data_IF_875223069221
#
_entry.id   IF_875223069221
#
_cell.length_a   1.000
_cell.length_b   1.000
_cell.length_c   1.000
_cell.angle_alpha   90.00
_cell.angle_beta   90.00
_cell.angle_gamma   90.00
#
_symmetry.space_group_name_H-M   'P 1'
#
loop_
_entity.id
_entity.type
_entity.pdbx_description
1 polymer ?
#
# COMPACT_ATOMS: atom_id res chain seq x y z
N UNK A 1 -53.94 -14.92 63.05
CA UNK A 1 -53.39 -14.21 61.80
C UNK A 1 -52.17 -13.57 61.39
N UNK A 2 -51.32 -13.98 62.64
CA UNK A 2 -49.90 -13.37 62.35
C UNK A 2 -48.30 -14.94 61.94
N UNK A 3 -49.00 -16.10 62.16
CA UNK A 3 -48.47 -17.64 61.95
C UNK A 3 -48.25 -17.77 60.49
N UNK A 4 -49.06 -17.36 59.41
CA UNK A 4 -48.72 -17.40 58.36
C UNK A 4 -47.86 -16.19 57.60
N UNK A 5 -47.72 -15.09 58.25
CA UNK A 5 -47.14 -13.85 57.58
C UNK A 5 -45.52 -14.30 57.41
N UNK A 6 -44.91 -15.13 57.51
CA UNK A 6 -43.80 -15.63 58.34
C UNK A 6 -43.01 -16.57 57.09
N UNK A 7 -43.63 -17.78 56.49
CA UNK A 7 -43.23 -18.27 55.56
C UNK A 7 -43.65 -17.37 53.84
N UNK A 8 -44.40 -16.68 54.03
CA UNK A 8 -44.80 -15.51 53.03
C UNK A 8 -43.57 -14.54 52.98
N UNK A 9 -42.86 -14.35 54.13
CA UNK A 9 -41.81 -13.27 54.08
C UNK A 9 -40.69 -14.19 53.48
N UNK A 10 -40.32 -15.29 54.33
CA UNK A 10 -39.05 -15.93 53.77
C UNK A 10 -39.46 -16.28 52.18
N UNK A 11 -40.35 -16.72 51.71
CA UNK A 11 -40.64 -17.09 50.15
C UNK A 11 -40.27 -15.48 49.07
N UNK A 12 -40.87 -14.62 49.95
CA UNK A 12 -40.33 -13.33 49.55
C UNK A 12 -39.42 -12.63 49.20
N UNK A 13 -38.65 -12.80 50.14
CA UNK A 13 -36.67 -12.71 50.17
C UNK A 13 -36.22 -13.72 49.83
N UNK A 14 -36.37 -14.59 49.81
CA UNK A 14 -35.74 -15.82 48.59
C UNK A 14 -35.60 -15.59 46.95
N UNK A 15 -36.95 -15.00 46.60
CA UNK A 15 -37.21 -14.39 44.98
C UNK A 15 -36.34 -13.21 44.91
N UNK A 16 -35.60 -12.54 45.69
CA UNK A 16 -35.11 -11.46 45.38
C UNK A 16 -33.55 -11.82 45.62
N UNK A 17 -33.08 -12.92 45.84
CA UNK A 17 -31.55 -12.93 45.75
C UNK A 17 -30.89 -13.64 43.81
N UNK A 18 -31.80 -13.44 43.19
CA UNK A 18 -30.92 -14.20 41.97
C UNK A 18 -30.21 -12.61 41.05
N UNK A 19 -29.05 -12.89 41.73
CA UNK A 19 -27.90 -12.17 40.92
C UNK A 19 -28.00 -12.79 39.32
N UNK A 20 -28.50 -11.76 38.70
CA UNK A 20 -27.75 -12.53 37.26
C UNK A 20 -26.53 -12.28 37.04
N UNK A 21 -25.64 -13.03 36.71
CA UNK A 21 -24.08 -13.16 36.64
C UNK A 21 -24.43 -13.01 34.96
N UNK A 22 -23.62 -11.98 34.68
CA UNK A 22 -23.28 -11.74 32.87
C UNK A 22 -22.29 -12.74 33.06
N UNK A 23 -21.98 -13.85 32.09
CA UNK A 23 -20.84 -14.21 31.85
C UNK A 23 -19.41 -13.17 31.79
N UNK A 24 -18.80 -13.41 31.95
CA UNK A 24 -17.47 -12.52 31.65
C UNK A 24 -16.43 -13.25 30.83
N UNK A 25 -16.71 -14.38 29.74
CA UNK A 25 -16.14 -14.67 29.03
C UNK A 25 -17.04 -15.70 28.43
N UNK A 26 -16.97 -16.15 26.69
CA UNK A 26 -17.87 -16.70 26.07
C UNK A 26 -16.36 -17.51 25.19
N UNK A 27 -16.79 -18.54 24.55
CA UNK A 27 -15.77 -18.62 23.09
C UNK A 27 -15.73 -18.07 22.39
N UNK A 28 -14.99 -17.40 21.72
CA UNK A 28 -15.61 -16.06 20.56
C UNK A 28 -16.48 -17.33 19.40
N UNK A 29 -17.05 -16.94 19.16
CA UNK A 29 -17.95 -17.04 18.01
C UNK A 29 -17.62 -16.78 16.94
N UNK A 30 -17.62 -17.79 15.42
CA UNK A 30 -17.17 -17.38 14.73
C UNK A 30 -18.37 -16.61 13.84
N UNK A 31 -17.71 -15.12 13.61
CA UNK A 31 -18.64 -14.43 12.43
C UNK A 31 -17.90 -14.01 11.11
N UNK A 32 -18.46 -14.24 10.44
CA UNK A 32 -18.32 -13.76 8.94
C UNK A 32 -18.15 -12.11 9.06
N UNK A 33 -16.65 -12.23 9.05
CA UNK A 33 -16.19 -10.84 8.31
C UNK A 33 -16.63 -11.03 6.70
N UNK A 34 -17.88 -10.83 6.35
CA UNK A 34 -17.65 -10.40 4.81
C UNK A 34 -16.58 -8.87 4.73
N UNK A 35 -14.96 -9.74 4.65
CA UNK A 35 -14.13 -8.98 4.06
C UNK A 35 -14.66 -8.52 2.83
N UNK A 36 -14.43 -6.85 2.57
CA UNK A 36 -15.36 -6.27 1.62
C UNK A 36 -13.79 -6.65 0.57
N UNK A 37 -14.08 -8.13 -0.09
CA UNK A 37 -13.25 -7.95 -1.16
C UNK A 37 -12.79 -6.88 -1.83
N UNK A 38 -11.93 -6.41 -1.74
CA UNK A 38 -11.79 -4.96 -2.45
C UNK A 38 -11.70 -5.34 -3.87
N UNK A 39 -12.94 -4.83 -4.17
CA UNK A 39 -13.22 -4.39 -5.62
C UNK A 39 -12.89 -2.87 -5.31
N UNK A 40 -11.57 -2.79 -5.21
CA UNK A 40 -11.32 -1.23 -5.28
C UNK A 40 -11.35 -1.10 -6.90
N UNK A 41 -11.25 0.41 -7.07
CA UNK A 41 -11.39 0.52 -8.81
C UNK A 41 -10.11 -0.18 -9.32
N UNK A 42 -10.21 -0.97 -10.11
CA UNK A 42 -9.83 -1.65 -11.15
C UNK A 42 -9.46 -0.73 -12.14
N UNK A 43 -8.30 0.33 -12.08
CA UNK A 43 -7.45 0.89 -13.68
C UNK A 43 -6.77 -0.36 -14.61
N UNK A 44 -7.64 -0.06 -15.78
CA UNK A 44 -7.10 -0.85 -16.51
C UNK A 44 -5.81 -0.05 -17.42
N UNK A 45 -4.61 -0.38 -17.87
CA UNK A 45 -3.67 0.45 -18.69
C UNK A 45 -3.61 -0.62 -19.80
N UNK A 46 -3.27 -0.04 -21.01
CA UNK A 46 -3.05 -0.65 -22.57
C UNK A 46 -1.55 -0.36 -22.57
N UNK A 47 -0.88 -1.39 -22.83
CA UNK A 47 0.47 -1.46 -23.23
C UNK A 47 1.26 -0.27 -24.26
N UNK A 48 2.12 0.20 -24.62
CA UNK A 48 2.49 1.45 -25.71
C UNK A 48 2.03 1.44 -26.79
N UNK A 49 1.55 2.67 -27.65
CA UNK A 49 0.70 2.31 -28.94
C UNK A 49 1.70 2.46 -29.74
N UNK A 50 1.47 1.84 -31.08
CA UNK A 50 2.63 1.23 -32.33
C UNK A 50 2.24 3.09 -32.77
N UNK A 51 4.17 3.67 -32.97
CA UNK A 51 4.19 4.18 -33.34
C UNK A 51 3.95 6.00 -32.66
N UNK A 52 4.21 5.74 -31.25
CA UNK A 52 3.86 6.97 -30.30
C UNK A 52 5.25 7.45 -29.88
N UNK A 53 5.12 8.77 -30.07
CA UNK A 53 6.13 9.77 -30.15
C UNK A 53 6.86 9.51 -28.20
N UNK A 54 8.11 10.24 -28.16
CA UNK A 54 8.78 9.62 -26.80
C UNK A 54 7.58 10.64 -25.83
N UNK A 55 7.36 11.44 -25.78
CA UNK A 55 6.77 11.88 -24.65
C UNK A 55 5.19 11.76 -24.82
N UNK A 56 4.30 11.59 -25.76
CA UNK A 56 3.25 10.26 -25.54
C UNK A 56 3.70 8.54 -24.40
N UNK A 57 4.47 8.22 -25.26
CA UNK A 57 4.93 6.61 -24.71
C UNK A 57 5.22 7.33 -22.83
N UNK A 58 6.16 8.22 -22.40
CA UNK A 58 6.26 8.50 -20.79
C UNK A 58 4.92 9.02 -20.33
N UNK A 59 3.97 9.84 -20.60
CA UNK A 59 2.73 9.94 -20.46
C UNK A 59 2.17 9.01 -20.36
N UNK A 60 2.05 7.82 -21.35
CA UNK A 60 1.79 6.69 -21.21
C UNK A 60 1.79 5.69 -20.16
N UNK A 61 2.95 5.34 -20.06
CA UNK A 61 4.22 4.55 -18.64
C UNK A 61 3.69 5.19 -17.55
N UNK A 62 3.16 6.68 -17.31
CA UNK A 62 2.81 7.65 -15.98
C UNK A 62 1.56 6.80 -15.35
N UNK A 63 0.72 6.90 -16.58
CA UNK A 63 -0.90 6.15 -16.44
C UNK A 63 -0.74 4.63 -16.13
N UNK A 64 0.14 3.85 -16.87
CA UNK A 64 0.29 2.38 -16.65
C UNK A 64 1.09 2.38 -15.17
N UNK A 65 1.78 3.29 -14.69
CA UNK A 65 2.22 2.83 -13.31
C UNK A 65 0.84 3.41 -12.58
N UNK A 66 0.04 4.70 -12.50
CA UNK A 66 -1.14 4.44 -11.52
C UNK A 66 -1.73 3.26 -11.54
N UNK A 67 -1.90 2.27 -12.94
CA UNK A 67 -3.10 0.87 -12.83
C UNK A 67 -2.21 -0.12 -12.29
N UNK A 68 -0.92 -0.13 -12.19
CA UNK A 68 -0.19 -1.60 -12.14
C UNK A 68 0.10 -1.99 -10.79
N UNK A 69 0.36 -1.25 -9.55
CA UNK A 69 0.41 -1.66 -7.77
C UNK A 69 0.03 -3.02 -7.95
N UNK A 70 -1.40 -3.23 -8.04
CA UNK A 70 -2.24 -4.62 -8.15
C UNK A 70 -1.86 -5.69 -8.93
N UNK A 71 -0.48 -5.66 -10.04
CA UNK A 71 -0.13 -6.98 -11.09
C UNK A 71 1.28 -6.40 -11.12
N UNK A 72 2.07 -6.05 -9.79
CA UNK A 72 3.48 -5.86 -9.99
C UNK A 72 4.11 -5.06 -11.05
N UNK A 73 3.13 -3.89 -11.51
CA UNK A 73 3.19 -2.94 -12.98
C UNK A 73 3.72 -4.12 -14.26
N UNK A 74 3.17 -5.13 -14.27
CA UNK A 74 3.03 -5.49 -15.42
C UNK A 74 2.77 -4.64 -16.95
N UNK A 75 1.76 -4.12 -16.78
CA UNK A 75 1.56 -3.20 -18.01
C UNK A 75 2.96 -2.18 -17.97
N UNK A 76 2.97 -1.57 -17.38
CA UNK A 76 4.01 -0.53 -17.63
C UNK A 76 5.54 -0.76 -18.05
N UNK A 77 5.67 -1.94 -16.90
CA UNK A 77 7.01 -2.80 -18.12
C UNK A 77 6.94 -3.61 -19.19
N UNK A 78 5.56 -3.21 -20.42
CA UNK A 78 5.85 -3.19 -21.78
C UNK A 78 6.39 -1.72 -22.27
N UNK A 79 6.71 -0.44 -21.46
CA UNK A 79 6.95 0.44 -21.83
C UNK A 79 8.63 0.51 -21.64
N UNK A 80 9.31 -0.60 -21.17
CA UNK A 80 10.32 -0.14 -20.65
C UNK A 80 10.92 -1.44 -21.86
N UNK A 81 12.49 -1.27 -21.90
CA UNK A 81 13.49 -1.48 -22.78
C UNK A 81 13.55 -3.10 -22.09
N UNK A 82 13.86 -4.11 -23.12
CA UNK A 82 13.40 -5.38 -22.54
C UNK A 82 14.57 -5.91 -21.48
N UNK A 83 15.76 -5.25 -21.35
CA UNK A 83 16.53 -5.14 -19.94
C UNK A 83 15.53 -4.64 -19.05
N UNK A 84 15.55 -3.01 -18.95
CA UNK A 84 14.69 -2.28 -17.77
C UNK A 84 13.90 -3.11 -17.56
N UNK A 85 13.16 -3.99 -18.82
CA UNK A 85 11.49 -4.20 -17.90
C UNK A 85 11.99 -5.53 -16.77
N UNK A 86 13.39 -6.01 -16.59
CA UNK A 86 13.94 -7.29 -16.03
C UNK A 86 14.30 -7.01 -14.57
N UNK A 87 14.63 -5.59 -14.83
CA UNK A 87 15.44 -4.99 -13.37
C UNK A 87 15.11 -3.52 -12.51
N UNK A 88 14.03 -3.13 -13.33
CA UNK A 88 13.22 -2.21 -12.78
C UNK A 88 12.17 -3.22 -11.41
N UNK A 89 12.39 -2.22 -10.44
CA UNK A 89 11.91 -2.50 -9.12
C UNK A 89 11.13 -0.90 -8.53
N UNK A 90 9.80 -1.64 -9.28
CA UNK A 90 8.75 0.12 -9.09
C UNK A 90 8.39 0.55 -7.52
N UNK A 91 8.47 -0.59 -6.68
CA UNK A 91 8.38 -1.21 -5.07
C UNK A 91 9.72 -0.13 -4.60
N UNK A 92 10.68 0.13 -4.75
CA UNK A 92 11.62 1.35 -4.31
C UNK A 92 10.84 2.16 -3.31
N UNK A 93 10.56 3.30 -4.24
CA UNK A 93 9.95 4.90 -3.91
C UNK A 93 8.44 4.64 -4.89
N UNK A 94 7.37 5.31 -4.13
CA UNK A 94 6.17 5.80 -5.03
C UNK A 94 6.24 7.78 -4.82
N UNK A 95 6.76 8.12 -5.57
CA UNK A 95 6.61 9.77 -5.44
C UNK A 95 4.71 10.43 -5.88
N UNK A 96 4.59 10.79 -5.02
CA UNK A 96 3.22 10.78 -4.64
C UNK A 96 3.09 12.60 -5.36
N UNK A 97 2.34 12.92 -6.69
CA UNK A 97 2.28 13.96 -6.92
C UNK A 97 0.63 15.11 -6.85
N UNK A 98 0.33 16.41 -6.46
CA UNK A 98 -0.89 16.86 -6.19
C UNK A 98 -1.62 16.43 -7.59
N UNK A 99 -2.96 16.09 -7.63
CA UNK A 99 -3.74 15.17 -8.31
C UNK A 99 -4.13 16.51 -9.09
N UNK A 100 -4.25 18.01 -8.86
CA UNK A 100 -5.13 19.08 -9.45
C UNK A 100 -3.79 19.84 -10.62
N UNK A 101 -2.43 18.99 -10.62
CA UNK A 101 -1.49 19.59 -11.14
C UNK A 101 -1.23 18.37 -12.18
N UNK A 102 -1.68 18.64 -13.44
CA UNK A 102 -1.55 17.41 -14.58
C UNK A 102 0.42 17.16 -14.61
N UNK A 103 1.27 15.97 -14.99
CA UNK A 103 2.64 15.88 -14.57
C UNK A 103 2.75 17.10 -16.24
N UNK A 104 3.46 17.83 -16.45
CA UNK A 104 4.30 18.71 -17.66
C UNK A 104 5.32 17.75 -18.51
N UNK A 105 5.34 16.97 -19.52
CA UNK A 105 6.09 16.46 -20.20
C UNK A 105 6.88 16.69 -21.04
N UNK A 106 8.21 16.97 -21.51
CA UNK A 106 8.67 17.80 -22.73
C UNK A 106 9.73 16.81 -23.14
N UNK A 107 9.92 16.69 -24.56
CA UNK A 107 11.27 15.69 -25.05
C UNK A 107 11.91 16.25 -25.36
N UNK A 108 13.24 16.58 -25.41
CA UNK A 108 13.94 17.22 -25.98
C UNK A 108 14.25 16.50 -27.34
N UNK A 109 15.77 17.11 -27.53
CA UNK A 109 16.19 16.55 -29.47
C UNK A 109 16.31 15.46 -29.65
N UNK A 110 15.64 14.92 -30.48
CA UNK A 110 15.76 13.28 -30.49
C UNK A 110 17.79 13.00 -31.29
N UNK A 111 18.57 11.99 -30.67
CA UNK A 111 19.82 11.83 -31.06
C UNK A 111 20.21 10.45 -31.85
N UNK A 112 19.40 10.51 -32.92
CA UNK A 112 19.57 9.36 -33.91
C UNK A 112 18.22 8.27 -33.07
N UNK A 113 18.81 7.38 -32.14
CA UNK A 113 18.32 6.09 -31.60
C UNK A 113 17.76 6.74 -30.18
N UNK A 114 18.23 7.71 -29.67
CA UNK A 114 18.15 8.04 -28.40
C UNK A 114 17.40 9.10 -27.91
N UNK A 115 16.53 9.76 -26.94
CA UNK A 115 15.97 10.99 -26.57
C UNK A 115 15.73 11.20 -24.88
N UNK A 116 16.17 12.22 -24.36
CA UNK A 116 15.58 12.28 -23.01
C UNK A 116 14.11 13.18 -23.43
N UNK A 117 13.28 12.30 -22.07
CA UNK A 117 11.85 13.55 -21.95
C UNK A 117 12.12 13.44 -20.36
N UNK A 118 11.51 14.71 -20.22
CA UNK A 118 11.78 15.62 -18.95
C UNK A 118 10.27 15.86 -19.11
N UNK A 119 9.82 14.71 -17.09
CA UNK A 119 8.54 15.05 -16.55
C UNK A 119 8.75 16.20 -15.38
N UNK A 120 8.01 17.05 -15.27
CA UNK A 120 8.05 18.05 -14.12
C UNK A 120 6.48 17.51 -13.18
N UNK A 121 6.49 17.55 -11.70
CA UNK A 121 5.04 17.96 -10.79
C UNK A 121 5.31 17.88 -9.95
N UNK A 122 3.96 18.11 -9.12
CA UNK A 122 4.25 19.07 -8.03
C UNK A 122 4.42 18.36 -6.95
N UNK A 123 5.32 17.38 -6.44
CA UNK A 123 5.58 16.46 -5.34
C UNK A 123 5.13 17.55 -4.17
N UNK A 124 4.55 15.86 -3.62
CA UNK A 124 3.79 16.41 -2.04
C UNK A 124 4.01 15.36 -1.02
N UNK A 125 4.27 14.16 -1.34
CA UNK A 125 5.41 13.23 -0.27
C UNK A 125 5.46 11.91 -1.10
N UNK A 126 6.89 11.41 -0.42
CA UNK A 126 7.09 10.15 -0.98
C UNK A 126 6.20 8.55 -0.29
N UNK A 127 6.83 7.91 -0.48
CA UNK A 127 6.67 6.40 -0.10
C UNK A 127 7.46 5.67 -0.37
N UNK A 128 8.41 5.32 0.93
CA UNK A 128 9.43 4.14 0.91
C UNK A 128 8.83 2.25 0.18
N UNK A 129 9.90 1.51 0.13
CA UNK A 129 9.49 0.30 0.13
C UNK A 129 8.95 -0.51 1.15
N UNK A 130 9.00 0.05 2.39
CA UNK A 130 8.86 -0.25 3.42
C UNK A 130 7.12 0.10 3.54
N UNK A 131 6.90 1.19 2.97
CA UNK A 131 5.17 1.92 3.14
C UNK A 131 5.03 3.08 3.96
N UNK A 132 6.18 3.55 4.27
CA UNK A 132 6.14 4.73 5.28
C UNK A 132 6.63 5.95 4.46
N UNK A 133 5.04 6.67 4.43
CA UNK A 133 4.69 7.98 3.48
C UNK A 133 5.68 9.04 4.69
N UNK A 134 6.54 9.84 3.66
CA UNK A 134 7.12 11.17 4.48
C UNK A 134 6.50 12.51 3.51
N UNK A 135 5.86 12.81 4.09
CA UNK A 135 5.40 14.35 3.33
C UNK A 135 6.30 15.23 3.29
N UNK A 136 6.11 16.02 2.55
CA UNK A 136 6.76 16.68 2.06
C UNK A 136 5.91 18.33 1.69
N UNK A 137 6.48 19.47 1.88
CA UNK A 137 6.03 20.97 1.56
C UNK A 137 5.93 20.58 -0.02
N UNK A 138 4.74 21.52 -1.13
CA UNK A 138 4.53 21.54 -1.96
C UNK A 138 5.89 21.76 -3.13
N UNK A 139 6.29 21.06 -3.78
CA UNK A 139 7.13 21.68 -4.63
C UNK A 139 7.59 21.08 -5.75
N UNK A 140 7.79 21.80 -7.00
CA UNK A 140 7.67 20.88 -8.28
C UNK A 140 9.72 19.75 -8.10
N UNK A 141 8.87 19.03 -8.37
CA UNK A 141 10.24 17.69 -8.78
C UNK A 141 10.10 17.43 -10.46
N UNK A 142 11.49 17.57 -10.64
CA UNK A 142 11.84 16.96 -12.36
C UNK A 142 12.22 15.72 -12.38
N UNK A 143 12.21 14.92 -13.48
CA UNK A 143 12.67 13.56 -13.45
C UNK A 143 12.68 13.78 -15.17
N UNK A 144 13.96 12.89 -15.82
CA UNK A 144 14.47 12.68 -16.69
C UNK A 144 14.15 11.17 -17.00
N UNK A 145 13.48 10.55 -18.11
CA UNK A 145 13.49 9.54 -18.57
C UNK A 145 14.61 9.43 -19.74
N UNK A 146 15.50 8.49 -19.92
CA UNK A 146 16.19 7.98 -20.97
C UNK A 146 14.96 7.35 -22.14
N UNK A 147 15.22 6.92 -23.47
CA UNK A 147 14.44 6.48 -24.41
C UNK A 147 14.90 6.09 -25.26
N UNK A 148 15.17 4.53 -25.79
CA UNK A 148 15.97 3.96 -26.74
C UNK A 148 14.99 3.31 -27.92
N UNK A 149 15.61 2.95 -29.13
CA UNK A 149 14.62 2.15 -30.36
C UNK A 149 14.77 1.15 -30.03
N UNK A 150 13.95 0.17 -29.93
CA UNK A 150 13.91 -1.16 -30.13
C UNK A 150 13.04 -1.69 -30.88
N UNK A 151 13.01 -2.41 -32.25
CA UNK A 151 12.67 -2.98 -33.12
C UNK A 151 11.89 -1.75 -34.06
N UNK A 152 12.27 -0.36 -33.95
CA UNK A 152 11.76 0.93 -34.41
C UNK A 152 10.70 1.51 -33.41
N UNK A 153 10.70 0.92 -32.19
CA UNK A 153 9.99 1.76 -31.51
C UNK A 153 10.26 1.99 -30.04
N UNK A 154 9.88 3.28 -29.53
CA UNK A 154 10.39 3.93 -28.29
C UNK A 154 10.25 3.06 -27.14
N UNK A 155 11.49 2.74 -25.94
CA UNK A 155 11.19 2.07 -24.70
C UNK A 155 12.25 3.04 -24.00
N UNK A 156 11.38 2.75 -22.52
CA UNK A 156 12.37 3.33 -21.62
C UNK A 156 13.30 2.69 -21.04
N UNK A 157 14.40 3.04 -21.21
CA UNK A 157 15.94 2.51 -20.64
C UNK A 157 16.45 3.02 -19.07
N UNK A 158 16.53 1.67 -18.27
CA UNK A 158 17.37 2.54 -17.31
C UNK A 158 16.27 3.70 -16.57
N UNK A 159 15.10 3.49 -16.34
CA UNK A 159 14.51 4.28 -15.26
C UNK A 159 15.07 4.27 -13.83
N UNK A 160 14.57 5.39 -13.10
CA UNK A 160 15.50 5.25 -11.70
C UNK A 160 14.02 4.33 -10.99
N UNK A 161 14.28 3.67 -10.23
CA UNK A 161 13.56 2.68 -9.25
C UNK A 161 12.53 3.46 -8.55
N UNK A 162 11.43 4.22 -9.51
CA UNK A 162 10.36 5.10 -8.53
C UNK A 162 9.31 5.02 -9.20
N UNK A 163 7.91 5.09 -8.99
CA UNK A 163 7.08 5.49 -9.69
C UNK A 163 6.18 6.95 -9.42
N UNK A 164 6.06 7.75 -10.47
CA UNK A 164 5.47 8.98 -9.95
C UNK A 164 3.86 8.73 -10.17
N UNK A 165 2.91 9.10 -9.37
CA UNK A 165 1.67 8.76 -9.30
C UNK A 165 1.09 9.97 -8.30
N UNK A 166 -0.21 10.17 -9.34
CA UNK A 166 -1.34 11.27 -8.30
C UNK A 166 -1.36 10.65 -7.40
N UNK A 167 -2.18 12.01 -6.67
CA UNK A 167 -2.55 11.63 -5.17
C UNK A 167 -4.00 10.87 -5.12
N UNK A 168 -5.23 11.26 -6.09
CA UNK A 168 -6.10 10.69 -6.29
C UNK A 168 -5.80 9.06 -6.54
N UNK A 169 -4.65 8.70 -7.45
CA UNK A 169 -4.68 7.16 -8.32
C UNK A 169 -3.90 6.29 -6.82
N UNK A 170 -2.94 7.36 -6.03
CA UNK A 170 -2.53 6.63 -5.19
C UNK A 170 -3.40 6.08 -3.80
N UNK A 171 -3.97 7.10 -3.70
CA UNK A 171 -5.45 6.68 -2.55
C UNK A 171 -6.54 5.64 -3.27
N UNK A 172 -6.30 5.48 -4.09
CA UNK A 172 -7.81 5.04 -4.89
C UNK A 172 -6.71 3.27 -4.82
N UNK A 173 -5.94 2.98 -4.92
CA UNK A 173 -4.87 1.66 -5.21
C UNK A 173 -4.36 1.07 -3.83
N UNK A 174 -3.74 2.16 -3.09
CA UNK A 174 -3.14 1.87 -1.49
C UNK A 174 -4.59 2.15 -0.18
N UNK A 175 -3.93 1.46 0.78
CA UNK A 175 -4.19 1.21 2.05
C UNK A 175 -3.38 1.73 3.13
N UNK A 176 -3.92 2.79 3.91
CA UNK A 176 -3.29 2.95 5.38
C UNK A 176 -3.18 1.99 6.58
N UNK A 177 -2.73 0.89 7.02
CA UNK A 177 -2.53 0.22 7.94
C UNK A 177 -1.77 0.50 8.59
N UNK A 178 -2.28 -0.03 9.75
CA UNK A 178 -1.02 0.22 11.00
C UNK A 178 -0.73 -1.57 11.61
N UNK A 179 0.75 -1.56 11.37
CA UNK A 179 1.27 -2.75 11.87
C UNK A 179 1.98 -2.34 13.60
N UNK A 180 0.98 -3.42 14.12
CA UNK A 180 1.93 -3.78 15.69
C UNK A 180 2.20 -4.08 15.87
N UNK A 181 3.62 -3.58 16.83
CA UNK A 181 4.86 -4.33 17.50
C UNK A 181 4.59 -3.78 18.77
N UNK A 182 5.03 -5.18 19.64
CA UNK A 182 5.47 -5.09 21.36
C UNK A 182 6.84 -4.09 21.61
N UNK A 183 6.17 -3.20 22.76
CA UNK A 183 7.30 -2.22 23.76
C UNK A 183 8.74 -3.34 23.42
N UNK A 184 9.54 -3.31 24.05
CA UNK A 184 10.83 -3.76 24.39
C UNK A 184 10.48 -4.46 26.00
N UNK A 185 10.09 -3.80 27.04
CA UNK A 185 9.61 -3.83 28.25
C UNK A 185 8.26 -5.12 28.00
N UNK A 186 7.71 -5.09 27.08
CA UNK A 186 6.45 -5.78 26.80
C UNK A 186 5.20 -4.81 27.33
N UNK A 187 3.78 -5.68 27.32
CA UNK A 187 2.85 -4.84 28.05
C UNK A 187 2.34 -3.65 27.22
N UNK A 188 2.41 -3.52 26.39
CA UNK A 188 1.63 -2.11 24.76
C UNK A 188 2.35 -2.37 23.97
N UNK A 189 1.38 -2.11 22.96
CA UNK A 189 1.38 -2.27 21.35
C UNK A 189 1.56 -0.79 21.05
N UNK A 190 2.35 -0.65 19.83
CA UNK A 190 2.94 0.76 19.58
C UNK A 190 2.55 0.21 17.79
N UNK A 191 1.56 1.51 17.95
CA UNK A 191 1.18 1.39 16.18
C UNK A 191 2.19 2.01 15.15
N UNK A 192 2.51 1.21 14.13
CA UNK A 192 3.53 1.95 13.31
C UNK A 192 2.90 1.59 11.55
N UNK A 193 2.35 3.41 11.25
CA UNK A 193 1.13 3.20 9.67
C UNK A 193 2.09 3.04 8.68
N UNK A 194 1.92 1.97 8.40
CA UNK A 194 2.34 1.77 6.11
C UNK A 194 1.32 1.60 5.45
N UNK A 195 1.64 2.35 4.21
CA UNK A 195 0.52 2.72 2.95
C UNK A 195 0.83 1.02 2.18
N UNK A 196 0.08 0.54 1.96
CA UNK A 196 0.29 -0.72 1.08
C UNK A 196 -0.94 -0.99 -0.14
N UNK A 197 -0.52 -1.81 -0.99
CA UNK A 197 -1.64 -2.08 -2.18
C UNK A 197 -2.60 -2.61 -1.56
N UNK A 198 -3.84 -2.16 -1.93
CA UNK A 198 -5.18 -2.55 -1.15
C UNK A 198 -5.45 -4.00 -1.43
N UNK A 199 -5.02 -4.23 -3.03
CA UNK A 199 -5.34 -5.81 -3.17
C UNK A 199 -4.19 -6.79 -2.51
N UNK A 200 -4.39 -7.95 -1.97
CA UNK A 200 -3.97 -8.85 -1.29
C UNK A 200 -2.66 -8.17 -0.09
N UNK A 201 -3.74 -7.23 0.26
CA UNK A 201 -3.79 -6.48 1.73
C UNK A 201 -2.91 -7.19 3.06
N UNK A 202 -3.61 -8.33 3.28
CA UNK A 202 -3.02 -9.51 4.17
C UNK A 202 -1.72 -9.70 3.98
N UNK A 203 -1.43 -10.10 2.27
CA UNK A 203 -0.08 -10.45 2.02
C UNK A 203 0.93 -9.59 2.93
N UNK A 204 0.86 -8.09 2.30
CA UNK A 204 1.31 -7.27 2.57
C UNK A 204 1.46 -6.66 3.79
N UNK A 205 0.82 -6.77 4.93
CA UNK A 205 0.89 -6.86 6.18
C UNK A 205 1.37 -7.95 6.98
N UNK A 206 1.34 -9.30 6.70
CA UNK A 206 2.55 -10.22 7.17
C UNK A 206 3.79 -10.15 6.66
N UNK A 207 4.36 -9.72 5.62
CA UNK A 207 5.47 -9.15 4.83
C UNK A 207 6.26 -7.93 5.35
N UNK A 208 5.33 -6.97 5.99
CA UNK A 208 5.42 -5.85 6.79
C UNK A 208 6.03 -6.50 8.26
N UNK A 209 4.89 -6.76 8.92
CA UNK A 209 5.33 -7.88 10.17
C UNK A 209 7.15 -8.68 10.23
N UNK A 210 6.89 -9.19 9.52
CA UNK A 210 7.94 -9.55 9.36
C UNK A 210 9.26 -8.80 8.86
N UNK A 211 9.25 -7.82 8.39
CA UNK A 211 10.27 -7.07 7.99
C UNK A 211 10.55 -6.08 9.29
N UNK A 212 9.78 -5.69 10.01
CA UNK A 212 9.76 -5.49 11.47
C UNK A 212 9.14 -4.21 11.19
N UNK A 213 9.81 -2.97 12.85
CA UNK A 213 9.39 -1.87 12.93
C UNK A 213 10.07 -0.79 11.97
N UNK A 214 9.62 0.19 11.47
CA UNK A 214 10.32 1.63 10.83
C UNK A 214 11.44 1.99 12.14
N UNK A 215 12.63 2.07 11.13
CA UNK A 215 13.24 2.67 11.66
C UNK A 215 14.11 3.35 12.67
N UNK A 216 12.96 4.38 13.08
CA UNK A 216 12.38 5.11 13.97
C UNK A 216 11.82 4.49 15.63
N UNK A 217 11.40 3.62 15.68
CA UNK A 217 10.38 2.90 16.11
C UNK A 217 11.13 1.46 16.70
N UNK A 218 12.32 1.16 16.05
CA UNK A 218 13.40 0.62 16.36
C UNK A 218 13.63 0.63 17.99
N UNK A 219 14.05 1.28 18.67
CA UNK A 219 14.49 1.88 19.63
C UNK A 219 13.44 1.64 20.99
N UNK A 220 12.18 1.55 20.54
CA UNK A 220 11.03 1.21 21.22
C UNK A 220 10.28 0.12 21.58
N UNK A 221 10.60 -0.70 20.49
CA UNK A 221 9.47 -1.46 19.74
C UNK A 221 10.69 -3.14 19.80
N UNK A 222 9.87 -4.39 19.94
CA UNK A 222 10.45 -5.49 19.56
C UNK A 222 9.76 -6.28 18.60
N UNK A 223 10.51 -7.02 17.31
CA UNK A 223 10.20 -7.47 16.86
C UNK A 223 9.20 -9.11 17.27
N UNK A 224 8.44 -9.67 17.59
CA UNK A 224 7.87 -10.91 18.16
C UNK A 224 8.09 -11.60 17.24
N UNK A 225 8.33 -11.62 15.50
CA UNK A 225 8.52 -12.32 14.68
C UNK A 225 9.76 -13.09 14.86
N UNK A 226 10.82 -14.38 14.40
CA UNK A 226 11.58 -14.64 14.44
C UNK A 226 12.34 -14.22 13.24
N UNK A 227 13.68 -13.69 13.45
CA UNK A 227 14.44 -13.52 12.34
C UNK A 227 14.51 -14.77 11.32
N UNK A 228 14.60 -14.40 9.88
CA UNK A 228 13.99 -15.54 8.90
C UNK A 228 13.41 -16.35 8.46
N UNK A 229 12.04 -15.87 9.30
CA UNK A 229 10.38 -16.29 9.30
C UNK A 229 10.38 -15.37 7.50
N UNK A 230 9.76 -16.47 6.99
CA UNK A 230 9.48 -16.00 5.29
C UNK A 230 8.27 -16.31 5.14
N UNK A 231 7.38 -15.41 4.10
CA UNK A 231 5.91 -15.29 3.81
C UNK A 231 5.69 -15.85 2.28
N UNK A 232 5.34 -16.65 2.06
CA UNK A 232 5.06 -17.75 0.63
C UNK A 232 4.55 -16.61 0.11
N UNK A 233 4.97 -16.92 -1.14
CA UNK A 233 5.17 -16.16 -2.18
C UNK A 233 3.95 -15.97 -3.04
N UNK A 234 2.92 -16.94 -2.91
CA UNK A 234 1.99 -17.11 -3.59
C UNK A 234 0.76 -15.85 -2.68
N UNK A 235 0.91 -16.00 -1.77
CA UNK A 235 0.18 -15.01 -0.27
C UNK A 235 -0.71 -16.18 0.14
N UNK A 236 -1.70 -15.26 1.54
CA UNK A 236 -2.68 -15.77 1.57
C UNK A 236 -3.52 -16.21 0.49
N UNK A 237 -3.78 -17.25 0.65
CA UNK A 237 -5.09 -17.80 -0.21
C UNK A 237 -6.66 -17.57 0.92
#
# INVERSE_FOLDING_TARGET
>A
MRRHLMPLAVAACLALAGCASLPTSSAPAPFDVSARDGSGIQFSAEGPSDGADAATLVSDFLLACAAGPQAAYATARLFLSAASARSWQPETEILVYDTDTAPSVSAGSETGTEVEVTVSVLGVASIDASGVLTRVAASTVTRTFSLVREEGQWRINSPENLVLMSRASFTASFSLANLYFPTTEGGDLVADPRWYPSRRLASHLLAGLVEGPRQSLEPVTANAIPAGTTVPSQGLD
#
